data_IF_807251741793
#
_entry.id   IF_807251741793
#
_cell.length_a   1.000
_cell.length_b   1.000
_cell.length_c   1.000
_cell.angle_alpha   90.00
_cell.angle_beta   90.00
_cell.angle_gamma   90.00
#
_symmetry.space_group_name_H-M   'P 1'
#
loop_
_entity.id
_entity.type
_entity.pdbx_description
1 polymer ?
#
# COMPACT_ATOMS: atom_id res chain seq x y z
N UNK A 1 -12.58 6.04 -19.11
CA UNK A 1 -11.72 5.06 -20.38
C UNK A 1 -13.48 4.44 -21.23
N UNK A 2 -12.94 4.73 -22.62
CA UNK A 2 -14.12 4.22 -24.00
C UNK A 2 -13.71 2.58 -23.88
N UNK A 3 -12.40 1.93 -23.76
CA UNK A 3 -11.49 0.61 -23.69
C UNK A 3 -11.36 -0.14 -22.88
N UNK A 4 -11.50 -1.14 -22.58
CA UNK A 4 -10.70 -1.61 -21.10
C UNK A 4 -9.69 -3.05 -21.95
N UNK A 5 -8.67 -2.75 -21.85
CA UNK A 5 -7.61 -4.16 -22.54
C UNK A 5 -7.10 -4.39 -21.31
N UNK A 6 -7.04 -5.88 -21.92
CA UNK A 6 -5.66 -6.71 -20.42
C UNK A 6 -6.21 -6.40 -19.60
N UNK A 7 -7.28 -6.89 -18.83
CA UNK A 7 -8.05 -6.77 -18.06
C UNK A 7 -7.20 -8.53 -16.81
N UNK A 8 -6.72 -8.10 -16.51
CA UNK A 8 -6.15 -9.52 -15.79
C UNK A 8 -5.65 -9.18 -14.09
N UNK A 9 -5.40 -10.53 -13.22
CA UNK A 9 -5.39 -10.05 -12.27
C UNK A 9 -3.56 -9.82 -12.19
N UNK A 10 -2.82 -8.92 -11.29
CA UNK A 10 -1.31 -8.32 -11.06
C UNK A 10 -1.09 -9.56 -9.77
N UNK A 11 0.47 -9.76 -10.24
CA UNK A 11 1.43 -10.76 -8.85
C UNK A 11 1.30 -9.98 -7.88
N UNK A 12 0.73 -8.55 -7.35
CA UNK A 12 1.29 -7.83 -6.21
C UNK A 12 0.46 -8.58 -5.15
N UNK A 13 1.01 -8.81 -4.08
CA UNK A 13 0.43 -9.76 -2.90
C UNK A 13 -0.52 -8.56 -2.04
N UNK A 14 -1.64 -8.44 -2.11
CA UNK A 14 -2.02 -7.63 -1.05
C UNK A 14 -3.42 -7.96 0.11
N UNK A 15 -3.27 -7.17 1.16
CA UNK A 15 -4.32 -7.89 1.74
C UNK A 15 -5.61 -7.14 1.28
N UNK A 16 -7.05 -7.29 1.98
CA UNK A 16 -8.69 -6.69 2.40
C UNK A 16 -8.39 -5.43 1.89
N UNK A 17 -7.82 -4.88 2.55
CA UNK A 17 -7.92 -3.19 2.41
C UNK A 17 -7.14 -2.36 1.13
N UNK A 18 -8.04 -1.51 0.64
CA UNK A 18 -8.13 -0.31 -0.05
C UNK A 18 -6.31 -0.01 -0.60
N UNK A 19 -5.57 -0.12 -1.51
CA UNK A 19 -4.29 0.71 -1.82
C UNK A 19 -4.65 1.80 -2.30
N UNK A 20 -3.55 2.70 -2.68
CA UNK A 20 -3.56 3.94 -3.17
C UNK A 20 -2.36 3.24 -4.80
N UNK A 21 -2.99 3.45 -5.71
CA UNK A 21 -2.04 4.16 -7.17
C UNK A 21 -2.07 5.47 -7.27
N UNK A 22 -0.88 5.95 -7.67
CA UNK A 22 -1.25 7.53 -8.11
C UNK A 22 0.20 7.22 -9.28
N UNK A 23 0.09 8.19 -9.97
CA UNK A 23 0.93 8.88 -10.93
C UNK A 23 2.15 9.85 -10.68
N UNK A 24 3.35 9.84 -10.36
CA UNK A 24 3.98 11.09 -10.02
C UNK A 24 4.10 12.57 -10.46
N UNK A 25 4.73 13.59 -10.60
CA UNK A 25 5.08 14.34 -11.89
C UNK A 25 6.26 13.91 -12.49
N UNK A 26 6.90 13.01 -11.66
CA UNK A 26 8.59 12.49 -12.51
C UNK A 26 7.75 10.92 -13.38
N UNK A 27 6.70 10.85 -13.63
CA UNK A 27 6.30 10.16 -14.37
C UNK A 27 6.30 8.09 -13.80
N UNK A 28 6.61 8.56 -12.93
CA UNK A 28 6.09 7.05 -12.05
C UNK A 28 5.15 6.98 -11.44
N UNK A 29 5.10 5.31 -11.58
CA UNK A 29 3.87 4.90 -10.49
C UNK A 29 4.27 4.69 -9.03
N UNK A 30 3.06 5.17 -8.32
CA UNK A 30 3.89 4.66 -6.77
C UNK A 30 2.20 3.99 -6.17
N UNK A 31 2.33 2.69 -5.67
CA UNK A 31 1.27 2.41 -4.78
C UNK A 31 2.09 2.40 -3.49
N UNK A 32 0.82 2.31 -2.57
CA UNK A 32 0.91 1.94 -1.45
C UNK A 32 -0.26 1.38 -0.67
N UNK A 33 -0.57 0.67 0.08
CA UNK A 33 -0.67 -0.22 0.75
C UNK A 33 -0.46 -1.22 1.93
N UNK A 34 -1.28 -1.92 2.28
CA UNK A 34 -1.19 -3.24 2.76
C UNK A 34 -1.00 -4.34 2.23
N UNK A 35 0.04 -5.13 2.12
CA UNK A 35 0.39 -6.17 1.69
C UNK A 35 -0.65 -7.79 2.62
N UNK A 36 -0.03 -8.67 1.61
CA UNK A 36 -0.86 -9.65 1.95
C UNK A 36 -0.10 -10.52 3.75
N UNK A 37 0.96 -10.40 3.28
CA UNK A 37 2.03 -10.88 4.69
C UNK A 37 2.63 -9.77 5.70
N UNK A 38 2.87 -9.75 6.64
CA UNK A 38 4.13 -8.67 7.52
C UNK A 38 5.23 -9.34 6.91
N UNK A 39 6.13 -8.44 6.59
CA UNK A 39 7.21 -8.20 6.53
C UNK A 39 7.91 -9.63 7.13
N UNK A 40 8.98 -9.93 6.21
CA UNK A 40 9.56 -11.17 6.74
C UNK A 40 8.72 -12.58 6.52
N UNK A 41 7.69 -12.60 6.17
CA UNK A 41 6.67 -13.58 6.56
C UNK A 41 5.78 -14.05 5.32
N UNK A 42 5.22 -15.41 5.33
CA UNK A 42 4.52 -15.95 4.67
C UNK A 42 3.13 -16.22 5.00
N UNK A 43 2.54 -16.48 5.81
CA UNK A 43 1.73 -16.23 6.61
C UNK A 43 0.87 -15.34 7.15
N UNK A 44 -0.26 -15.33 7.52
CA UNK A 44 -1.40 -14.45 8.01
C UNK A 44 -2.84 -15.27 8.06
N UNK A 45 -3.79 -15.48 9.11
CA UNK A 45 -4.73 -15.45 8.85
C UNK A 45 -5.65 -15.13 8.24
N UNK A 46 -6.41 -15.93 7.19
CA UNK A 46 -7.20 -15.40 6.20
C UNK A 46 -8.59 -15.72 7.02
N UNK A 47 -9.60 -14.73 6.06
CA UNK A 47 -10.86 -14.50 6.82
C UNK A 47 -11.87 -14.46 5.46
N UNK A 48 -13.26 -14.96 5.34
CA UNK A 48 -13.90 -14.76 4.14
C UNK A 48 -13.86 -16.22 3.52
N UNK A 49 -14.53 -16.74 2.67
CA UNK A 49 -14.34 -17.98 1.77
C UNK A 49 -15.41 -18.84 1.77
N UNK A 50 -16.66 -18.12 2.97
CA UNK A 50 -17.96 -18.81 3.32
C UNK A 50 -19.10 -18.30 2.39
N UNK A 51 -19.19 -17.80 2.01
CA UNK A 51 -20.38 -17.26 1.16
C UNK A 51 -21.30 -15.82 1.82
N UNK A 52 -20.41 -15.76 3.00
CA UNK A 52 -21.09 -14.56 3.84
C UNK A 52 -20.87 -13.63 3.54
N UNK A 53 -19.91 -13.27 3.49
CA UNK A 53 -19.28 -11.58 3.69
C UNK A 53 -18.18 -11.85 2.18
N UNK A 54 -17.59 -13.29 2.04
CA UNK A 54 -16.44 -13.06 0.70
C UNK A 54 -16.35 -14.27 0.50
N UNK A 55 -16.38 -14.29 -1.41
CA UNK A 55 -16.53 -15.94 -1.39
C UNK A 55 -14.74 -16.40 -1.43
N UNK A 56 -14.19 -15.44 -1.75
CA UNK A 56 -12.06 -15.94 -1.11
C UNK A 56 -12.10 -15.63 -0.34
N UNK A 57 -11.19 -16.46 0.81
CA UNK A 57 -10.65 -15.93 1.87
C UNK A 57 -9.49 -15.06 1.51
N UNK A 58 -9.73 -14.04 2.46
CA UNK A 58 -8.47 -12.83 2.11
C UNK A 58 -7.77 -12.52 3.32
N UNK A 59 -6.51 -12.29 3.67
CA UNK A 59 -5.96 -11.74 4.32
C UNK A 59 -6.40 -10.30 5.06
N UNK A 60 -6.21 -9.99 6.25
CA UNK A 60 -7.11 -8.62 6.69
C UNK A 60 -5.51 -7.96 7.10
N UNK A 61 -4.61 -7.79 7.24
CA UNK A 61 -3.21 -7.61 7.33
C UNK A 61 -3.10 -5.97 7.22
N UNK A 62 -3.23 -5.46 8.40
CA UNK A 62 -3.32 -3.89 7.90
C UNK A 62 -2.29 -3.23 9.06
N UNK A 63 -1.65 -4.05 9.97
CA UNK A 63 -0.59 -3.37 10.80
C UNK A 63 0.94 -2.42 10.54
N UNK A 64 0.94 -3.13 8.90
CA UNK A 64 2.51 -2.93 7.93
C UNK A 64 1.49 -2.00 6.89
N UNK A 65 2.19 -0.57 6.12
CA UNK A 65 2.15 -0.04 5.27
C UNK A 65 3.33 -0.05 4.58
N UNK A 66 3.44 -0.68 2.93
CA UNK A 66 4.33 -0.57 2.00
C UNK A 66 4.11 0.48 1.18
N UNK A 67 4.91 0.75 0.51
CA UNK A 67 5.63 1.40 -0.60
C UNK A 67 6.60 1.06 -1.35
N UNK A 68 5.83 0.96 -2.98
CA UNK A 68 6.83 0.65 -4.09
C UNK A 68 6.27 1.46 -5.31
N UNK A 69 7.33 1.31 -5.92
CA UNK A 69 7.31 2.56 -7.48
C UNK A 69 7.62 1.30 -8.69
N UNK A 70 7.04 1.45 -9.60
CA UNK A 70 7.02 1.59 -11.09
C UNK A 70 7.71 2.74 -12.36
N UNK A 71 8.83 2.33 -12.90
CA UNK A 71 9.10 3.23 -13.86
C UNK A 71 8.59 3.00 -15.19
N UNK A 72 7.65 1.53 -15.34
CA UNK A 72 7.11 0.90 -17.21
C UNK A 72 5.81 1.03 -16.71
N UNK A 73 4.77 2.05 -16.46
CA UNK A 73 3.69 1.94 -16.00
C UNK A 73 2.87 0.57 -15.71
N UNK A 74 3.73 0.32 -14.87
CA UNK A 74 3.17 -1.01 -13.61
C UNK A 74 3.27 -2.22 -14.53
N UNK A 75 4.25 -2.24 -15.57
CA UNK A 75 5.08 -3.65 -15.75
C UNK A 75 5.81 -4.63 -14.56
N UNK A 76 6.81 -3.70 -14.18
CA UNK A 76 7.87 -4.00 -13.15
C UNK A 76 7.54 -3.05 -11.54
N UNK A 77 8.19 -3.55 -10.96
CA UNK A 77 7.97 -2.97 -9.55
C UNK A 77 8.78 -2.84 -8.76
N UNK A 78 9.29 -1.92 -8.12
CA UNK A 78 10.64 -1.85 -6.93
C UNK A 78 10.21 -2.85 -5.65
N UNK A 79 11.16 -3.33 -5.08
CA UNK A 79 10.77 -4.22 -3.82
C UNK A 79 9.97 -3.27 -2.68
N UNK A 80 8.97 -4.00 -2.13
CA UNK A 80 8.16 -3.01 -1.25
C UNK A 80 8.91 -2.71 -0.12
N UNK A 81 8.97 -1.49 0.28
CA UNK A 81 9.44 -0.62 1.33
C UNK A 81 8.40 -0.57 2.91
N UNK A 82 8.74 -0.84 3.78
CA UNK A 82 7.23 -0.53 4.92
C UNK A 82 7.65 0.68 5.49
N UNK A 83 6.72 1.34 5.63
CA UNK A 83 7.17 2.74 5.48
C UNK A 83 5.87 3.40 6.67
N UNK A 84 5.55 2.19 7.50
CA UNK A 84 4.90 2.38 8.77
C UNK A 84 4.09 1.05 9.35
N UNK A 85 4.44 1.05 10.58
CA UNK A 85 4.38 -0.17 11.50
C UNK A 85 3.48 -0.02 12.82
N UNK A 86 2.39 -0.63 13.10
CA UNK A 86 1.70 -0.39 14.02
C UNK A 86 2.45 -0.87 15.49
N UNK A 87 2.61 0.03 16.10
CA UNK A 87 3.48 0.15 18.09
C UNK A 87 5.18 0.46 17.21
N UNK A 88 5.63 0.66 16.50
CA UNK A 88 6.94 0.65 16.17
C UNK A 88 6.93 2.46 15.72
N UNK A 89 5.93 2.89 14.74
CA UNK A 89 5.73 4.57 14.16
C UNK A 89 5.26 4.99 15.47
N UNK A 90 5.58 6.15 16.14
CA UNK A 90 5.28 6.54 17.28
C UNK A 90 3.84 7.79 16.76
N UNK A 91 4.25 8.06 15.53
CA UNK A 91 3.46 9.18 14.63
C UNK A 91 1.98 8.38 13.97
N UNK A 92 1.94 7.28 14.01
CA UNK A 92 0.51 6.66 14.56
C UNK A 92 0.15 6.76 15.62
N UNK A 93 -0.98 7.15 16.05
CA UNK A 93 -1.89 7.11 16.97
C UNK A 93 -1.52 5.56 17.78
N UNK A 94 -1.11 5.25 18.89
CA UNK A 94 -0.95 4.30 19.61
C UNK A 94 -2.46 3.28 20.04
N UNK A 95 -3.21 4.26 20.36
CA UNK A 95 -4.48 3.79 19.86
C UNK A 95 -5.24 2.60 19.00
N UNK A 96 -4.37 3.07 17.70
CA UNK A 96 -4.88 2.28 16.63
C UNK A 96 -4.44 0.85 16.39
N UNK A 97 -5.27 -0.26 16.17
CA UNK A 97 -3.99 -1.33 15.57
C UNK A 97 -4.32 -1.67 14.27
N UNK A 98 -4.60 -0.40 13.14
CA UNK A 98 -4.21 -0.50 11.90
C UNK A 98 -3.88 0.70 11.29
N UNK A 99 -3.08 0.38 10.28
CA UNK A 99 -2.28 1.57 9.68
C UNK A 99 -2.85 1.41 7.59
N UNK A 100 -4.26 1.78 7.21
CA UNK A 100 -4.61 1.28 6.34
C UNK A 100 -5.08 2.67 5.64
N UNK A 101 -5.91 2.42 4.30
CA UNK A 101 -6.53 3.51 3.96
C UNK A 101 -5.64 4.52 3.28
N UNK A 102 -4.76 3.95 2.53
CA UNK A 102 -3.78 5.17 2.60
C UNK A 102 -3.66 6.66 1.44
N UNK A 103 -3.56 7.60 1.70
CA UNK A 103 -3.84 8.42 0.68
C UNK A 103 -2.22 9.47 0.37
N UNK A 104 -1.84 9.36 -1.00
CA UNK A 104 -0.34 10.04 -1.20
C UNK A 104 -0.95 11.68 -2.04
N UNK A 105 0.02 12.42 -1.38
CA UNK A 105 -0.15 13.55 -2.11
C UNK A 105 0.85 14.35 -2.32
N UNK A 106 1.55 14.62 -3.69
CA UNK A 106 2.30 15.12 -3.97
C UNK A 106 2.00 16.76 -4.19
N UNK A 107 2.53 17.47 -2.92
CA UNK A 107 2.49 18.63 -3.06
C UNK A 107 3.90 19.50 -3.74
N UNK A 108 5.06 19.26 -3.88
CA UNK A 108 6.03 19.45 -5.27
C UNK A 108 6.30 18.24 -5.86
N UNK A 109 7.01 18.85 -6.87
CA UNK A 109 7.96 17.29 -7.69
C UNK A 109 8.74 16.62 -6.63
N UNK A 110 8.68 14.94 -6.59
CA UNK A 110 9.16 14.23 -5.41
C UNK A 110 9.18 14.56 -4.23
N UNK A 111 8.01 15.51 -3.41
CA UNK A 111 7.80 16.07 -1.89
C UNK A 111 6.30 14.83 -2.31
N UNK A 112 6.42 13.84 -1.34
CA UNK A 112 5.51 13.26 -1.48
C UNK A 112 4.82 12.98 0.31
N UNK A 113 3.35 13.06 0.29
CA UNK A 113 2.80 13.04 1.61
C UNK A 113 2.12 12.51 1.75
N UNK A 114 2.07 10.92 2.74
CA UNK A 114 1.47 9.91 2.92
C UNK A 114 0.71 10.22 4.15
N UNK A 115 -1.00 9.62 3.81
CA UNK A 115 -1.85 9.94 4.79
C UNK A 115 -2.50 8.47 4.91
N UNK A 116 -3.15 8.08 6.28
CA UNK A 116 -3.99 6.91 6.41
C UNK A 116 -5.33 7.66 7.12
N UNK A 117 -6.03 7.24 7.00
CA UNK A 117 -7.73 6.91 7.56
C UNK A 117 -7.17 6.24 8.97
N UNK A 118 -7.20 5.04 8.99
CA UNK A 118 -7.22 3.88 10.08
C UNK A 118 -5.36 4.75 10.35
N UNK A 119 -5.07 4.89 11.59
CA UNK A 119 -4.07 5.11 12.48
C UNK A 119 -3.42 6.30 12.26
N UNK A 120 -3.99 7.27 11.56
CA UNK A 120 -3.76 8.69 11.88
C UNK A 120 -2.19 9.15 10.99
N UNK A 121 -1.68 8.39 10.22
CA UNK A 121 -0.27 7.98 9.87
C UNK A 121 -0.12 9.96 9.45
N UNK A 122 0.54 10.46 9.51
CA UNK A 122 1.13 12.21 8.39
C UNK A 122 2.56 11.37 8.14
N UNK A 123 3.14 11.21 6.93
CA UNK A 123 4.62 11.32 7.12
C UNK A 123 4.74 11.91 5.72
N UNK A 124 5.88 12.31 5.65
CA UNK A 124 6.68 13.11 4.59
C UNK A 124 7.99 12.28 4.08
N UNK A 125 8.07 12.25 2.68
CA UNK A 125 9.05 11.42 2.44
C UNK A 125 9.44 12.51 1.00
N UNK A 126 10.76 12.21 0.52
CA UNK A 126 11.51 12.89 -1.01
C UNK A 126 11.42 10.86 -1.92
N UNK A 127 10.44 11.39 -3.08
CA UNK A 127 10.68 10.18 -4.16
C UNK A 127 12.18 9.63 -3.99
N UNK A 128 13.50 10.54 -4.08
CA UNK A 128 14.63 10.25 -4.17
C UNK A 128 15.06 9.78 -2.98
N UNK A 129 14.13 9.25 -1.83
CA UNK A 129 14.66 8.49 -0.30
C UNK A 129 14.49 7.41 -1.03
N UNK A 130 13.91 6.58 -1.88
CA UNK A 130 13.29 5.87 -2.66
C UNK A 130 14.06 4.94 -3.35
N UNK A 131 14.65 5.74 -4.43
CA UNK A 131 16.42 5.68 -5.57
C UNK A 131 17.72 4.98 -5.01
N UNK A 132 17.98 4.31 -5.38
CA UNK A 132 19.24 3.94 -4.98
C UNK A 132 19.90 3.64 -6.51
#
# INVERSE_FOLDING_TARGET
>A
GITWENIRPTDIEASSAPGLLKRLESGKLILVWNRRFPEGTDQYPSRGGDRQWSEVAASNHREELSISFSENDGNTWSEPIVIAKVGENQKADPTYKWVSYPYVFERNPGELWVTTMQGGLRVKFNEKDFTH
#
